data_IF_567225380485
#
_entry.id   IF_567225380485
#
_cell.length_a   1.000
_cell.length_b   1.000
_cell.length_c   1.000
_cell.angle_alpha   90.00
_cell.angle_beta   90.00
_cell.angle_gamma   90.00
#
_symmetry.space_group_name_H-M   'P 1'
#
loop_
_entity.id
_entity.type
_entity.pdbx_description
1 polymer ?
#
# COMPACT_ATOMS: atom_id res chain seq x y z
N UNK A 1 9.45 17.92 -22.57
CA UNK A 1 8.07 17.45 -23.45
C UNK A 1 7.33 17.12 -22.90
N UNK A 2 6.10 17.26 -23.42
CA UNK A 2 4.46 17.01 -22.58
C UNK A 2 3.80 15.58 -23.26
N UNK A 3 3.56 14.82 -22.83
CA UNK A 3 2.99 13.56 -23.58
C UNK A 3 1.48 13.04 -22.75
N UNK A 4 0.14 13.67 -24.11
CA UNK A 4 -0.49 13.12 -22.99
C UNK A 4 -1.24 11.80 -23.80
N UNK A 5 -1.59 10.93 -22.83
CA UNK A 5 -1.94 9.62 -22.95
C UNK A 5 -3.11 9.16 -22.29
N UNK A 6 -3.88 7.90 -22.56
CA UNK A 6 -4.62 7.57 -22.05
C UNK A 6 -4.05 5.74 -21.17
N UNK A 7 -3.08 5.51 -22.26
CA UNK A 7 -2.16 4.02 -21.97
C UNK A 7 -1.25 4.11 -20.58
N UNK A 8 -2.03 3.45 -19.64
CA UNK A 8 -0.58 3.13 -18.43
C UNK A 8 0.18 2.39 -18.53
N UNK A 9 0.71 1.64 -19.89
CA UNK A 9 1.72 1.23 -19.75
C UNK A 9 3.15 2.23 -19.91
N UNK A 10 2.63 3.55 -20.38
CA UNK A 10 3.91 4.51 -20.57
C UNK A 10 3.99 4.77 -19.07
N UNK A 11 3.20 5.29 -18.10
CA UNK A 11 3.16 5.71 -16.41
C UNK A 11 4.20 4.34 -15.80
N UNK A 12 3.58 3.68 -16.29
CA UNK A 12 4.28 1.96 -15.88
C UNK A 12 5.93 2.08 -16.44
N UNK A 13 6.43 2.14 -17.62
CA UNK A 13 7.49 2.46 -18.14
C UNK A 13 8.03 3.60 -17.31
N UNK A 14 7.84 4.63 -17.36
CA UNK A 14 8.50 5.95 -16.57
C UNK A 14 8.93 5.64 -14.70
N UNK A 15 7.92 4.87 -14.07
CA UNK A 15 8.31 4.21 -12.83
C UNK A 15 9.16 3.22 -13.27
N UNK A 16 8.76 2.48 -14.08
CA UNK A 16 10.14 1.11 -13.90
C UNK A 16 11.68 1.58 -14.48
N UNK A 17 11.62 2.08 -15.50
CA UNK A 17 12.92 3.15 -15.66
C UNK A 17 13.66 4.14 -14.81
N UNK A 18 13.27 4.18 -13.58
CA UNK A 18 12.88 5.47 -12.61
C UNK A 18 13.48 6.94 -13.07
N UNK A 19 12.48 7.30 -14.43
CA UNK A 19 12.30 8.13 -15.65
C UNK A 19 11.99 9.66 -14.41
N UNK A 20 12.74 11.20 -14.18
CA UNK A 20 12.43 12.02 -13.59
C UNK A 20 11.57 12.39 -14.02
N UNK A 21 9.97 12.07 -13.71
CA UNK A 21 8.61 12.71 -14.81
C UNK A 21 7.41 12.80 -13.84
N UNK A 22 7.07 14.30 -14.00
CA UNK A 22 5.72 14.47 -13.30
C UNK A 22 4.91 13.86 -13.81
N UNK A 23 3.97 13.29 -13.41
CA UNK A 23 2.44 12.38 -13.88
C UNK A 23 1.40 13.08 -13.57
N UNK A 24 0.87 13.24 -14.34
CA UNK A 24 -1.05 14.03 -13.81
C UNK A 24 -1.66 13.66 -14.48
N UNK A 25 -3.03 12.93 -13.64
CA UNK A 25 -3.95 12.39 -13.80
C UNK A 25 -5.14 13.44 -13.98
N UNK A 26 -5.57 13.43 -15.42
CA UNK A 26 -6.30 14.35 -15.30
C UNK A 26 -8.01 13.46 -15.45
N UNK A 27 -9.06 14.23 -14.63
CA UNK A 27 -10.43 13.20 -14.50
C UNK A 27 -11.74 14.66 -14.78
N UNK A 28 -12.75 13.91 -15.82
CA UNK A 28 -14.07 14.83 -15.67
C UNK A 28 -14.90 14.69 -14.68
N UNK A 29 -15.02 15.80 -13.72
CA UNK A 29 -16.10 15.94 -12.62
C UNK A 29 -17.39 16.10 -13.17
N UNK A 30 -18.99 15.96 -12.11
CA UNK A 30 -19.91 16.53 -12.54
C UNK A 30 -20.03 18.22 -13.17
N UNK A 31 -20.89 18.36 -13.69
CA UNK A 31 -20.92 20.00 -14.34
C UNK A 31 -19.22 20.15 -15.12
N UNK A 32 -18.75 19.40 -15.79
CA UNK A 32 -17.23 19.64 -16.61
C UNK A 32 -16.95 20.14 -16.07
N UNK A 33 -16.56 20.11 -14.90
CA UNK A 33 -14.64 20.66 -14.07
C UNK A 33 -14.09 19.86 -14.59
N UNK A 34 -12.98 20.26 -15.10
CA UNK A 34 -12.14 19.33 -15.09
C UNK A 34 -11.08 19.19 -13.48
N UNK A 35 -10.47 18.35 -13.36
CA UNK A 35 -9.81 17.90 -12.07
C UNK A 35 -8.26 17.14 -12.65
N UNK A 36 -7.42 18.10 -11.98
CA UNK A 36 -6.09 17.45 -12.19
C UNK A 36 -5.73 17.50 -10.93
N UNK A 37 -5.09 16.07 -10.95
CA UNK A 37 -4.65 15.71 -9.57
C UNK A 37 -3.16 14.90 -9.86
N UNK A 38 -1.57 15.47 -9.46
CA UNK A 38 -0.72 14.66 -9.31
C UNK A 38 -0.77 13.29 -9.11
N UNK A 39 -0.12 12.13 -10.31
CA UNK A 39 -0.91 11.03 -9.54
C UNK A 39 1.07 10.73 -8.75
N UNK A 40 0.90 10.77 -7.57
CA UNK A 40 0.99 10.19 -6.34
C UNK A 40 1.76 9.00 -6.09
N UNK A 41 2.72 8.45 -5.58
CA UNK A 41 3.01 7.13 -5.39
C UNK A 41 1.67 6.70 -4.89
N UNK A 42 1.16 5.27 -4.83
CA UNK A 42 -0.07 4.72 -3.99
C UNK A 42 -0.01 4.53 -2.71
N UNK A 43 1.49 4.22 -2.57
CA UNK A 43 1.72 4.18 -0.67
C UNK A 43 1.86 5.55 -0.29
N UNK A 44 2.42 6.58 -1.04
CA UNK A 44 2.19 8.03 -0.21
C UNK A 44 1.09 8.40 -0.07
N UNK A 45 0.19 8.03 -1.00
CA UNK A 45 -1.46 8.83 -1.31
C UNK A 45 -2.12 8.21 -0.03
N UNK A 46 -1.83 6.74 0.04
CA UNK A 46 -2.79 5.93 1.13
C UNK A 46 -2.10 6.31 2.74
N UNK A 47 -1.36 6.43 2.64
CA UNK A 47 -0.41 7.51 3.69
C UNK A 47 -0.83 8.39 4.52
N UNK A 48 -0.83 9.53 3.41
CA UNK A 48 -1.48 11.04 3.47
C UNK A 48 -2.53 11.16 3.87
N UNK A 49 -3.41 10.22 3.26
CA UNK A 49 -4.89 9.60 3.54
C UNK A 49 -4.87 9.77 4.97
N UNK A 50 -4.29 8.29 5.32
CA UNK A 50 -4.13 7.64 7.18
C UNK A 50 -3.64 9.14 8.00
N UNK A 51 -2.75 10.08 7.28
CA UNK A 51 -2.61 10.92 8.28
C UNK A 51 -3.23 12.08 8.64
N UNK A 52 -3.90 12.07 7.79
CA UNK A 52 -4.95 13.27 7.39
C UNK A 52 -6.04 13.49 8.65
N UNK A 53 -6.55 11.53 8.58
CA UNK A 53 -7.55 11.46 9.78
C UNK A 53 -6.99 10.83 10.94
N UNK A 54 -5.92 10.74 11.06
CA UNK A 54 -5.12 10.53 12.46
C UNK A 54 -4.77 11.87 13.21
N UNK A 55 -4.64 12.83 12.34
CA UNK A 55 -4.40 14.45 13.08
C UNK A 55 -6.19 15.08 13.33
N UNK A 56 -6.68 14.14 12.87
CA UNK A 56 -8.22 14.99 13.50
C UNK A 56 -8.51 14.73 15.07
N UNK A 57 -8.35 15.47 15.48
CA UNK A 57 -9.01 15.43 16.67
C UNK A 57 -10.24 15.39 17.35
N UNK A 58 -11.40 15.74 16.07
CA UNK A 58 -12.73 15.35 16.73
C UNK A 58 -12.81 14.04 16.03
N UNK A 59 -12.04 13.27 15.65
CA UNK A 59 -12.80 12.25 15.35
C UNK A 59 -13.12 11.37 16.97
N UNK A 60 -14.57 10.82 16.42
CA UNK A 60 -14.62 9.69 17.15
C UNK A 60 -13.76 8.46 17.62
N UNK A 61 -13.77 8.08 18.68
CA UNK A 61 -13.18 6.85 18.77
C UNK A 61 -13.37 5.89 18.36
N UNK A 62 -14.41 5.47 18.58
CA UNK A 62 -15.04 4.28 17.64
C UNK A 62 -14.85 4.16 16.36
N UNK A 63 -14.74 5.31 15.41
CA UNK A 63 -14.25 5.76 14.42
C UNK A 63 -12.57 5.34 13.93
N UNK A 64 -11.83 5.99 14.53
CA UNK A 64 -10.59 6.14 14.74
C UNK A 64 -10.00 4.28 14.98
N UNK A 65 -10.28 3.81 15.84
CA UNK A 65 -10.28 2.40 16.38
C UNK A 65 -10.64 1.38 14.64
N UNK A 66 -11.41 1.71 13.66
CA UNK A 66 -12.00 0.91 13.03
C UNK A 66 -11.07 1.76 11.69
N UNK A 67 -11.35 2.77 11.49
CA UNK A 67 -10.93 2.97 10.08
C UNK A 67 -9.46 3.00 9.87
N UNK A 68 -8.56 4.02 10.37
CA UNK A 68 -7.28 4.15 10.58
C UNK A 68 -6.10 2.73 10.39
N UNK A 69 -6.82 1.91 11.09
CA UNK A 69 -6.23 -0.08 10.47
C UNK A 69 -6.51 -0.33 9.18
N UNK A 70 -7.70 -0.33 9.15
CA UNK A 70 -8.32 -0.03 7.84
C UNK A 70 -7.63 0.53 6.56
N UNK A 71 -7.14 1.91 6.69
CA UNK A 71 -6.20 2.52 6.14
C UNK A 71 -4.95 2.22 6.19
N UNK A 72 -4.62 2.08 7.00
CA UNK A 72 -3.22 1.75 6.92
C UNK A 72 -2.47 0.35 6.64
N UNK A 73 -4.12 -0.86 6.17
CA UNK A 73 -4.05 -1.86 5.61
C UNK A 73 -3.73 -1.71 4.17
N UNK A 74 -4.34 -0.61 3.32
CA UNK A 74 -4.34 0.00 1.74
C UNK A 74 -2.86 0.55 1.78
N UNK A 75 -2.30 1.06 2.56
CA UNK A 75 -1.24 1.78 2.49
C UNK A 75 -0.01 0.56 2.36
N UNK A 76 -0.42 -0.37 3.29
CA UNK A 76 0.32 -1.77 3.19
C UNK A 76 0.47 -2.94 2.03
N UNK A 77 -0.96 -2.80 1.46
CA UNK A 77 -1.18 -3.41 0.29
C UNK A 77 -0.66 -2.87 -1.19
N UNK A 78 -0.57 -1.57 -0.86
CA UNK A 78 0.03 -0.50 -1.86
C UNK A 78 1.69 -1.01 -2.08
N UNK A 79 2.41 -1.10 -0.77
CA UNK A 79 3.60 -0.83 -0.42
C UNK A 79 3.91 -2.76 -1.27
N UNK A 80 3.22 -3.57 -0.62
CA UNK A 80 3.60 -5.07 -1.13
C UNK A 80 3.47 -5.30 -2.83
N UNK A 81 2.57 -4.28 -3.52
CA UNK A 81 2.31 -4.18 -4.70
C UNK A 81 3.41 -4.67 -5.87
N UNK A 82 4.39 -3.94 -5.61
CA UNK A 82 5.41 -3.51 -6.56
C UNK A 82 6.33 -4.73 -6.42
N UNK A 83 7.08 -5.27 -4.74
CA UNK A 83 7.62 -5.99 -4.39
C UNK A 83 7.53 -7.75 -5.23
N UNK A 84 5.87 -7.89 -5.28
CA UNK A 84 5.35 -8.86 -5.17
C UNK A 84 5.01 -9.08 -6.96
N UNK A 85 5.39 -7.76 -7.57
CA UNK A 85 4.95 -7.63 -9.48
C UNK A 85 6.67 -7.91 -9.77
N UNK A 86 7.84 -7.38 -9.25
CA UNK A 86 9.01 -7.43 -8.82
C UNK A 86 9.13 -9.23 -9.31
N UNK A 87 8.90 -9.94 -8.38
CA UNK A 87 9.36 -10.80 -8.24
C UNK A 87 8.44 -12.15 -8.91
N UNK A 88 7.23 -11.81 -9.51
CA UNK A 88 6.27 -12.66 -9.93
C UNK A 88 7.63 -12.41 -11.98
N UNK A 89 7.75 -11.48 -12.15
CA UNK A 89 8.09 -11.08 -13.03
C UNK A 89 9.69 -11.78 -13.47
N UNK A 90 10.53 -12.07 -12.24
CA UNK A 90 11.65 -12.86 -12.32
C UNK A 90 11.41 -13.84 -12.10
N UNK A 91 10.46 -14.74 -12.00
CA UNK A 91 10.16 -16.10 -12.67
C UNK A 91 9.95 -16.07 -13.88
N UNK A 92 9.76 -15.40 -14.77
CA UNK A 92 9.39 -15.07 -16.53
C UNK A 92 7.75 -14.92 -17.09
N UNK A 93 6.99 -15.17 -15.78
CA UNK A 93 5.53 -14.57 -16.05
C UNK A 93 5.24 -13.71 -16.87
N UNK A 94 4.22 -13.63 -18.39
CA UNK A 94 3.97 -12.34 -18.43
C UNK A 94 3.18 -11.68 -18.03
N UNK A 95 3.31 -10.63 -18.46
CA UNK A 95 2.05 -9.15 -17.73
C UNK A 95 1.24 -9.40 -17.39
N UNK A 96 0.55 -10.18 -18.25
CA UNK A 96 -1.30 -10.55 -18.17
C UNK A 96 -1.14 -11.47 -16.52
N UNK A 97 -0.07 -12.64 -16.79
CA UNK A 97 -0.06 -13.67 -15.87
C UNK A 97 0.28 -13.00 -14.81
N UNK A 98 1.37 -11.84 -14.20
CA UNK A 98 1.50 -11.09 -13.41
C UNK A 98 0.06 -10.56 -12.82
N UNK A 99 -0.29 -9.65 -13.62
CA UNK A 99 -1.92 -8.72 -13.16
C UNK A 99 -2.94 -9.99 -12.58
N UNK A 100 -3.17 -10.91 -13.40
CA UNK A 100 -3.94 -11.50 -12.86
C UNK A 100 -3.76 -12.45 -11.60
N UNK A 101 -2.62 -12.62 -11.41
CA UNK A 101 -2.03 -13.49 -10.23
C UNK A 101 -2.19 -12.76 -8.80
N UNK A 102 -2.29 -11.23 -9.16
CA UNK A 102 -1.63 -10.28 -8.41
C UNK A 102 -3.93 -9.82 -8.05
N UNK A 103 -4.11 -9.75 -8.92
CA UNK A 103 -5.71 -9.24 -8.64
C UNK A 103 -6.41 -10.45 -8.05
N UNK A 104 -5.82 -11.58 -8.02
CA UNK A 104 -6.46 -12.75 -7.32
C UNK A 104 -6.46 -12.87 -5.73
N UNK A 105 -4.65 -12.29 -5.35
CA UNK A 105 -4.67 -12.06 -3.92
C UNK A 105 -4.77 -10.76 -3.24
N UNK A 106 -6.00 -10.68 -2.53
CA UNK A 106 -6.82 -9.45 -1.95
C UNK A 106 -6.48 -9.39 -0.52
N UNK A 107 -6.26 -10.70 -0.09
CA UNK A 107 -5.28 -9.93 1.50
C UNK A 107 -3.75 -9.32 1.66
N UNK A 108 -4.32 -8.40 2.34
CA UNK A 108 -2.34 -8.42 2.42
C UNK A 108 -1.53 -8.87 2.58
N UNK A 109 -1.59 -10.43 3.47
CA UNK A 109 -1.08 -11.52 3.87
C UNK A 109 -0.77 -12.00 2.39
N UNK A 110 -1.46 -12.13 1.35
CA UNK A 110 -1.24 -12.82 0.29
C UNK A 110 -0.19 -12.21 -1.00
N UNK A 111 -0.55 -10.81 -0.53
CA UNK A 111 0.19 -9.76 -1.19
C UNK A 111 1.70 -9.95 -0.50
N UNK A 112 1.81 -10.07 0.56
CA UNK A 112 3.15 -10.19 1.60
C UNK A 112 3.68 -11.65 0.82
N UNK A 113 2.85 -12.79 0.85
CA UNK A 113 3.20 -13.96 0.14
C UNK A 113 4.05 -13.97 -0.81
N UNK A 114 3.29 -12.83 -1.81
CA UNK A 114 3.99 -13.32 -3.00
C UNK A 114 4.97 -12.07 -3.34
N UNK A 115 5.39 -11.41 -2.00
CA UNK A 115 6.41 -10.59 -2.18
C UNK A 115 7.61 -10.85 -2.05
N UNK A 116 7.60 -11.94 -0.58
CA UNK A 116 8.29 -12.68 0.30
C UNK A 116 9.24 -13.77 -0.22
N UNK A 117 7.98 -14.41 -1.24
CA UNK A 117 8.19 -16.18 -1.39
C UNK A 117 7.96 -16.74 -2.60
N UNK A 118 8.69 -17.69 -3.46
CA UNK A 118 8.08 -17.93 -5.14
C UNK A 118 7.19 -19.26 -4.11
N UNK A 119 7.22 -19.62 -3.51
CA UNK A 119 5.82 -21.10 -2.66
C UNK A 119 4.89 -20.16 -2.22
N UNK A 120 3.49 -21.01 -2.47
CA UNK A 120 2.48 -20.68 -1.75
C UNK A 120 2.98 -21.21 -0.12
N UNK A 121 2.56 -19.58 0.59
CA UNK A 121 2.70 -19.57 2.43
C UNK A 121 1.43 -19.56 2.95
N UNK A 122 1.36 -20.35 4.02
CA UNK A 122 0.64 -19.99 4.91
C UNK A 122 0.26 -18.42 5.56
N UNK A 123 -0.64 -17.95 6.12
CA UNK A 123 -0.61 -16.72 6.81
C UNK A 123 0.05 -16.62 7.93
N UNK A 124 0.25 -17.85 8.48
CA UNK A 124 1.15 -17.64 9.90
C UNK A 124 2.81 -17.62 9.23
N UNK A 125 3.18 -18.58 8.16
CA UNK A 125 4.14 -18.64 7.44
C UNK A 125 4.87 -17.30 6.99
N UNK A 126 3.79 -16.18 6.33
CA UNK A 126 3.93 -15.41 6.42
C UNK A 126 4.26 -13.76 6.99
N UNK A 127 3.60 -13.97 8.30
CA UNK A 127 3.62 -12.75 9.21
C UNK A 127 5.27 -13.67 10.25
N UNK A 128 5.97 -15.04 9.93
CA UNK A 128 6.75 -15.11 11.00
C UNK A 128 8.02 -15.12 9.90
N UNK A 129 7.63 -14.94 8.63
CA UNK A 129 8.68 -14.40 7.45
C UNK A 129 8.73 -12.69 7.83
N UNK A 130 7.86 -12.04 8.09
CA UNK A 130 7.81 -10.30 7.76
C UNK A 130 8.51 -9.90 9.41
N UNK A 131 8.34 -11.39 10.54
CA UNK A 131 8.48 -11.04 11.92
C UNK A 131 10.28 -11.31 11.72
N UNK A 132 11.04 -12.09 10.74
CA UNK A 132 12.37 -12.10 10.32
C UNK A 132 12.69 -10.84 9.70
N UNK A 133 12.59 -10.57 8.98
CA UNK A 133 13.16 -9.82 7.62
C UNK A 133 13.00 -8.22 8.41
N UNK A 134 11.79 -8.05 9.45
CA UNK A 134 11.42 -6.41 9.04
C UNK A 134 11.01 -6.45 10.91
N UNK A 135 11.05 -7.46 11.56
CA UNK A 135 11.33 -7.67 12.95
C UNK A 135 9.55 -7.82 13.99
N UNK A 136 9.77 -8.29 15.14
CA UNK A 136 8.42 -8.64 15.34
C UNK A 136 7.53 -7.60 15.72
N UNK A 137 8.00 -6.21 15.37
CA UNK A 137 6.89 -4.98 15.49
C UNK A 137 5.83 -5.00 13.95
N UNK A 138 6.55 -5.44 12.66
CA UNK A 138 6.29 -5.49 11.86
C UNK A 138 4.99 -6.41 11.49
N UNK A 139 4.96 -7.72 12.21
CA UNK A 139 4.43 -8.68 12.88
C UNK A 139 2.75 -8.09 13.37
N UNK A 140 3.18 -7.70 14.67
CA UNK A 140 2.37 -7.29 15.00
C UNK A 140 1.05 -6.30 14.58
N UNK A 141 1.59 -5.34 13.63
CA UNK A 141 1.58 -4.41 12.75
C UNK A 141 0.38 -4.70 11.87
N UNK A 142 0.73 -5.83 11.20
CA UNK A 142 0.19 -6.58 10.11
C UNK A 142 -1.00 -7.17 10.81
N UNK A 143 -1.27 -7.36 11.65
CA UNK A 143 -2.29 -8.42 12.85
C UNK A 143 -2.80 -7.09 13.35
N UNK A 144 -3.03 -6.08 13.57
CA UNK A 144 -3.61 -4.92 14.16
C UNK A 144 -4.44 -4.44 12.93
N UNK A 145 -4.00 -4.57 11.76
CA UNK A 145 -4.36 -3.60 10.16
C UNK A 145 -5.70 -4.68 9.56
N UNK A 146 -4.99 -5.71 10.32
CA UNK A 146 -5.98 -6.86 10.05
C UNK A 146 -7.13 -7.39 10.92
N UNK A 147 -6.99 -7.33 12.02
CA UNK A 147 -7.76 -7.56 12.87
C UNK A 147 -9.34 -6.41 12.92
N UNK A 148 -8.43 -5.30 12.88
CA UNK A 148 -9.56 -3.76 12.46
C UNK A 148 -10.02 -3.32 13.90
N UNK A 149 -10.39 -3.80 14.91
CA UNK A 149 -10.76 -4.32 16.41
C UNK A 149 -10.58 -3.86 17.25
N UNK A 150 -9.27 -4.35 17.52
CA UNK A 150 -8.54 -5.31 19.20
C UNK A 150 -8.03 -4.23 19.88
N UNK A 151 -7.40 -3.05 19.27
CA UNK A 151 -6.95 -2.26 19.52
C UNK A 151 -7.06 -0.90 19.46
N UNK A 152 -7.50 -0.01 20.71
CA UNK A 152 -8.05 1.13 21.36
C UNK A 152 -6.81 2.28 20.84
N UNK A 153 -7.08 3.22 19.68
CA UNK A 153 -6.61 4.41 19.56
C UNK A 153 -6.75 5.66 20.44
N UNK A 154 -6.91 5.46 21.69
CA UNK A 154 -7.55 6.47 22.15
C UNK A 154 -7.05 7.91 22.29
N UNK A 155 -5.81 8.31 21.30
CA UNK A 155 -5.36 9.34 21.72
C UNK A 155 -4.30 9.99 19.75
N UNK A 156 -4.91 11.24 19.80
CA UNK A 156 -3.86 11.44 18.62
C UNK A 156 -2.34 11.05 18.47
N UNK A 157 -1.69 10.96 19.43
CA UNK A 157 -0.76 10.62 19.64
C UNK A 157 -0.38 8.39 19.01
N UNK A 158 -1.40 8.01 19.66
CA UNK A 158 -1.70 6.36 18.84
C UNK A 158 -1.71 6.16 17.64
N UNK A 159 -2.84 7.38 17.07
CA UNK A 159 -3.23 7.42 15.74
C UNK A 159 -2.12 7.45 14.70
N UNK A 160 -0.91 8.74 15.42
CA UNK A 160 -0.05 8.84 14.60
C UNK A 160 0.57 7.80 14.47
N UNK A 161 1.32 7.20 15.40
CA UNK A 161 2.35 6.33 16.11
C UNK A 161 1.91 4.65 15.11
N UNK A 162 0.70 4.78 14.99
CA UNK A 162 0.22 3.50 13.95
C UNK A 162 0.32 4.09 12.84
N UNK A 163 0.11 4.98 11.76
CA UNK A 163 0.47 5.86 10.92
C UNK A 163 2.12 5.64 10.58
N UNK A 164 3.13 6.35 11.42
CA UNK A 164 4.56 6.59 11.17
C UNK A 164 5.29 4.71 11.03
N UNK A 165 4.40 3.51 11.56
CA UNK A 165 4.85 2.60 11.83
C UNK A 165 4.41 1.66 10.40
N UNK A 166 3.19 1.95 10.23
CA UNK A 166 2.93 1.76 8.48
C UNK A 166 3.59 2.38 7.47
N UNK A 167 4.27 3.46 7.55
CA UNK A 167 5.03 3.95 6.68
C UNK A 167 6.68 3.32 6.50
N UNK A 168 7.02 3.24 7.65
CA UNK A 168 8.27 3.09 8.57
C UNK A 168 8.30 1.27 7.30
N UNK A 169 7.16 0.36 7.77
CA UNK A 169 7.06 -0.94 6.85
C UNK A 169 6.99 -0.70 5.94
N UNK A 170 6.01 0.48 5.12
CA UNK A 170 5.75 0.32 3.67
C UNK A 170 7.11 0.77 2.64
N UNK A 171 8.22 1.50 3.47
CA UNK A 171 9.73 2.37 3.11
C UNK A 171 10.79 1.08 2.88
N UNK A 172 10.15 -0.21 4.19
CA UNK A 172 11.22 -1.32 4.70
C UNK A 172 11.12 -2.07 2.96
N UNK A 173 9.78 -2.12 2.74
CA UNK A 173 9.55 -3.41 1.94
C UNK A 173 9.47 -2.96 0.27
N UNK A 174 9.38 -1.12 0.27
CA UNK A 174 10.23 -1.05 -1.55
C UNK A 174 11.31 -1.15 -1.31
N UNK A 175 12.45 -0.75 -0.43
CA UNK A 175 13.51 -0.86 -0.52
C UNK A 175 14.13 -2.35 -0.58
N UNK A 176 13.28 -3.80 -0.75
CA UNK A 176 13.80 -4.45 -1.55
C UNK A 176 13.84 -4.49 -2.90
#
# INVERSE_FOLDING_TARGET
>A
MIVFTHDTRLQQAISHLSIPATILEVSRQTDSVVHVAQVSDPVDRALDEARAVALDGNLPQEVADRVLPAMCRVALEAAFLEPARRRLRATGLSYLSVEQKIGKARPLTELAALALSDTPMERAQVLEAVARDHGPWARTLIQQCNAGTHQALPTVADRRDLVKSTERLAKAVQGR
#
